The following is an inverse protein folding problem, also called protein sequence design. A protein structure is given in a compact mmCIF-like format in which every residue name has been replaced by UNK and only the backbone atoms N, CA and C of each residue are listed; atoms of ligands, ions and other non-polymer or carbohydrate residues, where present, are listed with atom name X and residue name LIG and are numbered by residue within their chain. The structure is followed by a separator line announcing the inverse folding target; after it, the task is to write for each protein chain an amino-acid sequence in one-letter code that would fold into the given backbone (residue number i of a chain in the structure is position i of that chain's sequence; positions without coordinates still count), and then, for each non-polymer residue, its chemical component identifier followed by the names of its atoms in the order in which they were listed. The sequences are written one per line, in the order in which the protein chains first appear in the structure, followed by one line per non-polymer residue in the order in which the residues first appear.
data_IF_685173278549
#
_entry.id   IF_685173278549
#
_cell.length_a   1.000
_cell.length_b   1.000
_cell.length_c   1.000
_cell.angle_alpha   90.00
_cell.angle_beta   90.00
_cell.angle_gamma   90.00
#
_symmetry.space_group_name_H-M   'P 1'
#
loop_
_entity.id
_entity.type
_entity.pdbx_description
1 polymer ?
#
# COMPACT_ATOMS: atom_id res chain seq x y z
N UNK A 1 -2.25 -35.41 5.78
CA UNK A 1 -2.02 -33.87 6.87
C UNK A 1 -3.24 -33.11 6.43
N UNK A 2 -4.61 -33.22 7.12
CA UNK A 2 -5.81 -32.17 7.07
C UNK A 2 -5.66 -31.16 7.73
N UNK A 3 -5.56 -30.00 7.20
CA UNK A 3 -5.90 -28.95 7.66
C UNK A 3 -7.29 -28.84 7.68
N UNK A 4 -7.25 -28.54 9.26
CA UNK A 4 -8.82 -28.66 9.92
C UNK A 4 -9.20 -27.07 9.41
N UNK A 5 -10.74 -27.06 8.91
CA UNK A 5 -11.30 -26.18 8.14
C UNK A 5 -11.70 -25.06 8.90
N UNK A 6 -11.33 -25.35 10.52
CA UNK A 6 -12.15 -24.51 11.75
C UNK A 6 -11.13 -23.60 12.25
N UNK A 7 -9.45 -23.44 11.49
CA UNK A 7 -9.00 -21.88 12.24
C UNK A 7 -9.55 -20.51 11.74
N UNK A 8 -10.05 -20.12 13.11
CA UNK A 8 -10.96 -18.91 12.82
C UNK A 8 -9.75 -18.05 12.50
N UNK A 9 -10.02 -17.05 11.40
CA UNK A 9 -9.03 -16.18 10.91
C UNK A 9 -8.66 -15.68 11.82
N UNK A 10 -6.84 -15.63 12.24
CA UNK A 10 -6.16 -15.31 13.18
C UNK A 10 -6.68 -13.62 13.30
N UNK A 11 -7.17 -13.47 14.32
CA UNK A 11 -8.17 -12.25 14.42
C UNK A 11 -7.06 -11.06 14.12
N UNK A 12 -7.30 -10.26 13.23
CA UNK A 12 -6.96 -8.89 12.55
C UNK A 12 -5.43 -8.22 13.70
N UNK A 13 -4.60 -8.31 13.24
CA UNK A 13 -3.26 -7.47 13.87
C UNK A 13 -4.13 -6.40 14.52
N UNK A 14 -3.38 -5.96 15.96
CA UNK A 14 -3.57 -4.55 16.67
C UNK A 14 -3.35 -3.15 15.72
N UNK A 15 -2.61 -3.58 14.39
CA UNK A 15 -2.23 -2.28 13.51
C UNK A 15 -3.97 -1.81 12.97
N UNK A 16 -4.20 -3.32 12.14
CA UNK A 16 -5.44 -3.03 11.08
C UNK A 16 -6.82 -3.16 12.11
N UNK A 17 -6.90 -3.13 13.57
CA UNK A 17 -7.96 -2.68 14.56
C UNK A 17 -7.78 -1.00 14.65
N UNK A 18 -6.89 -0.54 15.29
CA UNK A 18 -6.13 0.83 15.48
C UNK A 18 -6.70 1.52 14.39
N UNK A 19 -6.39 1.10 12.95
CA UNK A 19 -6.66 1.83 11.86
C UNK A 19 -8.83 2.10 11.65
N UNK A 20 -9.02 0.75 11.84
CA UNK A 20 -10.44 0.64 11.36
C UNK A 20 -11.02 1.55 12.79
N UNK A 21 -10.47 1.33 13.54
CA UNK A 21 -11.11 2.53 15.17
C UNK A 21 -10.98 3.74 14.89
N UNK A 22 -9.88 4.21 13.73
CA UNK A 22 -9.62 5.94 13.33
C UNK A 22 -10.57 6.06 12.96
N UNK A 23 -10.88 5.23 11.83
CA UNK A 23 -11.56 5.18 10.27
C UNK A 23 -10.37 5.72 9.32
N UNK A 24 -9.12 5.60 9.38
CA UNK A 24 -8.08 5.31 8.74
C UNK A 24 -7.93 4.55 7.68
N UNK A 25 -7.48 4.71 6.23
CA UNK A 25 -7.95 3.82 5.32
C UNK A 25 -6.67 2.76 5.50
N UNK A 26 -7.37 1.67 5.06
CA UNK A 26 -6.27 0.51 5.18
C UNK A 26 -6.37 -0.61 4.37
N UNK A 27 -5.20 -0.91 3.59
CA UNK A 27 -4.64 -1.37 2.41
C UNK A 27 -5.16 -3.49 2.59
N UNK A 28 -6.13 -3.85 1.65
CA UNK A 28 -6.49 -4.83 1.83
C UNK A 28 -5.34 -5.76 1.72
N UNK A 29 -4.27 -6.06 1.34
CA UNK A 29 -2.82 -6.41 1.69
C UNK A 29 -3.02 -6.87 3.16
N UNK A 30 -2.92 -6.17 4.15
CA UNK A 30 -2.88 -6.20 5.85
C UNK A 30 -3.76 -7.10 6.41
N UNK A 31 -5.09 -7.57 5.24
CA UNK A 31 -5.64 -8.40 5.90
C UNK A 31 -5.81 -10.29 4.75
N UNK A 32 -4.64 -10.09 4.35
CA UNK A 32 -4.40 -10.79 3.35
C UNK A 32 -3.44 -11.94 4.48
N UNK A 33 -3.06 -13.21 3.79
CA UNK A 33 -2.09 -14.33 4.66
C UNK A 33 -0.56 -13.88 5.08
N UNK A 34 0.23 -13.17 3.99
CA UNK A 34 1.02 -12.82 3.85
C UNK A 34 0.97 -11.42 4.42
N UNK A 35 0.26 -10.74 3.90
CA UNK A 35 0.20 -9.00 5.07
C UNK A 35 0.23 -9.66 6.44
N UNK A 36 -0.93 -10.31 6.58
CA UNK A 36 -1.00 -10.51 8.37
C UNK A 36 -0.09 -11.28 8.87
N UNK A 37 1.12 -11.76 8.08
CA UNK A 37 2.48 -12.56 8.75
C UNK A 37 3.56 -11.61 8.96
N UNK A 38 3.29 -10.75 7.69
CA UNK A 38 4.50 -9.24 7.73
C UNK A 38 4.51 -8.46 8.88
N UNK A 39 3.27 -8.33 8.93
CA UNK A 39 2.67 -7.35 10.19
C UNK A 39 2.98 -8.09 11.83
N UNK A 40 2.64 -9.87 11.88
CA UNK A 40 3.19 -10.51 12.73
C UNK A 40 4.47 -10.23 13.40
N UNK A 41 5.48 -10.28 12.23
CA UNK A 41 6.51 -10.31 12.24
C UNK A 41 7.46 -8.63 12.27
N UNK A 42 6.57 -7.86 11.92
CA UNK A 42 6.99 -6.50 12.21
C UNK A 42 6.08 -6.07 13.69
N UNK A 43 5.60 -6.86 14.28
CA UNK A 43 4.83 -6.53 15.43
C UNK A 43 6.25 -6.09 16.70
N UNK A 44 6.99 -6.30 16.69
CA UNK A 44 8.27 -6.15 17.42
C UNK A 44 8.96 -4.45 16.85
N UNK A 45 8.65 -4.21 15.79
CA UNK A 45 8.97 -3.16 15.37
C UNK A 45 7.82 -2.14 14.68
N UNK A 46 6.82 -1.81 15.66
CA UNK A 46 6.58 0.17 15.42
C UNK A 46 5.69 0.17 14.64
N UNK A 47 4.78 -0.81 15.15
CA UNK A 47 3.87 -0.43 14.06
C UNK A 47 2.66 0.95 14.81
N UNK A 48 3.20 1.70 15.86
CA UNK A 48 2.23 2.94 16.51
C UNK A 48 3.14 3.91 16.06
N UNK A 49 2.49 4.89 15.73
CA UNK A 49 2.65 6.26 15.07
C UNK A 49 4.07 6.87 16.46
N UNK A 50 4.65 6.27 17.23
CA UNK A 50 5.42 6.38 18.52
C UNK A 50 7.37 6.83 17.43
N UNK A 51 7.57 7.64 18.07
CA UNK A 51 9.40 8.00 17.91
C UNK A 51 9.71 6.57 17.94
N UNK A 52 10.86 5.98 17.74
CA UNK A 52 11.91 4.52 17.56
C UNK A 52 13.08 5.52 17.45
N UNK A 53 13.71 5.22 18.80
CA UNK A 53 15.16 5.46 18.01
C UNK A 53 16.07 4.53 17.53
N UNK A 54 16.84 5.56 16.60
CA UNK A 54 18.16 4.90 15.85
C UNK A 54 19.11 5.40 16.54
N UNK A 55 20.12 3.90 16.77
CA UNK A 55 21.14 4.42 17.38
C UNK A 55 22.36 4.36 16.47
N UNK A 56 22.66 5.25 16.14
CA UNK A 56 24.36 5.38 15.04
C UNK A 56 25.33 4.68 15.91
N UNK A 57 25.45 3.47 15.36
CA UNK A 57 26.88 2.87 15.90
C UNK A 57 28.22 3.19 15.76
N UNK A 58 28.43 3.88 14.75
CA UNK A 58 29.73 4.82 15.14
C UNK A 58 29.55 6.27 15.68
N UNK A 59 28.82 6.85 16.08
CA UNK A 59 28.33 8.45 16.49
C UNK A 59 28.12 7.71 17.98
N UNK A 60 27.23 7.02 18.39
CA UNK A 60 26.96 6.83 19.40
C UNK A 60 25.80 8.10 19.80
N UNK A 61 25.02 8.20 18.55
CA UNK A 61 24.10 9.42 18.88
C UNK A 61 22.72 8.56 18.58
N UNK A 62 21.89 8.94 19.29
CA UNK A 62 20.65 8.48 19.04
C UNK A 62 19.99 9.75 18.38
N UNK A 63 19.26 9.53 17.18
CA UNK A 63 17.63 10.16 16.44
C UNK A 63 16.46 9.39 17.10
N UNK A 64 15.83 10.42 17.06
CA UNK A 64 14.68 9.73 16.84
C UNK A 64 13.70 10.04 16.01
N UNK A 65 13.07 8.86 15.19
CA UNK A 65 12.32 8.94 13.91
C UNK A 65 11.13 8.52 13.77
N UNK A 66 9.89 8.64 13.16
CA UNK A 66 8.49 8.30 13.38
C UNK A 66 8.76 6.90 12.85
N UNK A 67 8.33 5.59 13.76
CA UNK A 67 7.93 4.48 13.50
C UNK A 67 7.70 4.41 12.08
N UNK A 68 6.68 4.97 11.75
CA UNK A 68 6.40 4.95 10.18
C UNK A 68 7.67 5.46 9.06
N UNK A 69 8.82 5.69 9.59
CA UNK A 69 9.70 6.25 9.03
C UNK A 69 11.06 5.13 8.53
N UNK A 70 10.47 3.92 9.43
CA UNK A 70 11.37 2.86 9.50
C UNK A 70 10.40 1.38 8.57
N UNK A 71 9.25 1.84 8.38
CA UNK A 71 8.88 1.23 7.20
C UNK A 71 9.41 0.77 6.24
N UNK A 72 9.88 -0.25 5.43
CA UNK A 72 10.52 -0.56 4.13
C UNK A 72 9.08 -0.26 2.97
N UNK A 73 8.95 1.11 2.52
CA UNK A 73 8.20 1.66 1.73
C UNK A 73 7.52 0.21 0.42
N UNK A 74 8.62 -0.64 0.01
CA UNK A 74 8.66 -1.72 -0.76
C UNK A 74 8.41 -2.64 -0.54
N UNK A 75 7.80 -2.99 1.07
CA UNK A 75 7.55 -4.43 1.13
C UNK A 75 5.81 -4.70 1.70
N UNK A 76 4.76 -3.79 0.88
CA UNK A 76 3.72 -4.00 1.19
C UNK A 76 3.00 -3.91 -0.17
N UNK A 77 2.01 -4.73 -0.90
CA UNK A 77 1.37 -5.00 -2.15
C UNK A 77 0.60 -3.42 -2.45
N UNK A 78 0.43 -2.55 -3.07
CA UNK A 78 -1.06 -2.19 -3.21
C UNK A 78 -2.45 -2.64 -3.65
N UNK A 79 -3.44 -2.12 -3.57
CA UNK A 79 -4.51 -2.70 -3.28
C UNK A 79 -4.81 -3.15 -5.12
N UNK A 80 -4.51 -2.26 -5.76
CA UNK A 80 -3.74 -2.39 -7.30
C UNK A 80 -3.06 -3.47 -7.86
N UNK A 81 -2.33 -4.15 -7.24
CA UNK A 81 -1.38 -5.34 -6.89
C UNK A 81 -2.16 -6.51 -6.67
N UNK A 82 -3.10 -6.64 -6.02
CA UNK A 82 -3.69 -8.04 -5.50
C UNK A 82 -4.32 -8.57 -6.85
N UNK A 83 -3.94 -10.19 -6.57
CA UNK A 83 -4.49 -10.88 -7.03
C UNK A 83 -6.01 -10.94 -7.18
N UNK A 84 -6.91 -11.11 -7.87
CA UNK A 84 -8.10 -11.16 -7.51
C UNK A 84 -8.56 -12.36 -6.29
N UNK A 85 -8.07 -13.47 -6.44
CA UNK A 85 -8.48 -14.51 -5.22
C UNK A 85 -7.84 -13.49 -4.21
N UNK A 86 -6.59 -12.98 -3.87
CA UNK A 86 -6.04 -12.44 -2.99
C UNK A 86 -7.59 -11.18 -2.46
N UNK A 87 -7.51 -10.60 -2.90
CA UNK A 87 -8.70 -9.47 -2.89
C UNK A 87 -10.35 -9.91 -2.39
N UNK A 88 -10.43 -11.41 -3.12
CA UNK A 88 -11.24 -11.85 -2.55
C UNK A 88 -11.91 -12.30 -1.31
N UNK A 89 -10.60 -13.13 -0.77
CA UNK A 89 -10.47 -13.57 0.55
C UNK A 89 -10.03 -12.57 1.64
N UNK A 90 -9.48 -11.13 1.46
CA UNK A 90 -9.08 -10.47 1.93
C UNK A 90 -10.72 -9.35 2.48
N UNK A 91 -11.44 -9.36 1.40
CA UNK A 91 -12.96 -9.02 1.83
C UNK A 91 -13.89 -9.31 3.24
N UNK A 92 -13.87 -10.60 3.16
CA UNK A 92 -14.48 -10.89 4.39
C UNK A 92 -13.89 -10.58 5.59
N UNK A 93 -12.28 -11.02 5.97
CA UNK A 93 -11.97 -10.24 6.83
C UNK A 93 -12.10 -9.08 7.25
N UNK A 94 -11.45 -8.19 6.43
CA UNK A 94 -12.20 -6.53 6.44
C UNK A 94 -13.63 -6.98 7.44
N UNK A 95 -14.57 -7.73 6.81
CA UNK A 95 -15.51 -6.73 7.70
C UNK A 95 -15.60 -7.65 8.45
N UNK A 96 -14.97 -8.87 9.64
CA UNK A 96 -14.98 -9.01 10.40
C UNK A 96 -14.03 -8.30 11.32
N UNK A 97 -12.78 -7.42 10.93
CA UNK A 97 -12.11 -7.03 11.27
C UNK A 97 -13.04 -5.41 11.80
N UNK A 98 -14.06 -5.04 11.04
CA UNK A 98 -15.11 -4.10 11.30
C UNK A 98 -15.88 -4.26 12.37
N UNK A 99 -16.32 -5.55 12.54
CA UNK A 99 -17.19 -6.05 13.68
C UNK A 99 -16.16 -5.59 15.12
N UNK A 100 -15.03 -6.64 14.87
CA UNK A 100 -13.80 -6.45 16.23
C UNK A 100 -13.65 -4.83 16.12
N UNK A 101 -13.67 -3.60 15.32
CA UNK A 101 -13.21 -2.70 15.98
C UNK A 101 -14.22 -1.93 16.40
N UNK A 102 -16.05 -2.40 16.41
CA UNK A 102 -17.19 -2.16 17.11
C UNK A 102 -18.13 -1.14 16.45
N UNK A 103 -17.62 -1.18 14.93
CA UNK A 103 -18.30 -0.47 13.98
C UNK A 103 -20.03 -0.61 14.23
N UNK A 104 -20.99 0.47 13.81
CA UNK A 104 -22.05 0.15 14.08
C UNK A 104 -22.54 -1.10 12.80
N UNK A 105 -23.37 -2.15 13.60
CA UNK A 105 -24.13 -2.82 12.43
C UNK A 105 -24.30 -2.39 11.43
N UNK A 106 -24.87 -1.51 10.99
CA UNK A 106 -25.46 -0.91 9.80
C UNK A 106 -24.29 -0.21 8.96
N UNK A 107 -23.41 0.10 9.02
CA UNK A 107 -22.04 0.56 8.65
C UNK A 107 -21.47 -0.47 7.75
N UNK A 108 -21.12 -1.78 8.83
CA UNK A 108 -20.85 -3.51 8.76
C UNK A 108 -21.94 -3.95 7.23
N UNK A 109 -23.05 -3.71 7.66
CA UNK A 109 -24.16 -4.00 6.57
C UNK A 109 -24.32 -3.65 5.02
N UNK A 110 -23.46 -2.10 4.98
CA UNK A 110 -23.53 -1.20 4.23
C UNK A 110 -22.10 -1.54 3.68
N UNK A 111 -21.08 -2.10 3.90
CA UNK A 111 -20.02 -2.72 3.22
C UNK A 111 -20.11 -3.96 3.25
N UNK A 112 -20.67 -5.07 3.38
CA UNK A 112 -20.85 -5.86 3.57
C UNK A 112 -21.86 -6.06 1.94
N UNK A 113 -22.48 -5.53 1.80
CA UNK A 113 -23.50 -4.73 0.56
C UNK A 113 -22.31 -4.67 -0.59
N UNK A 114 -22.00 -3.50 -0.63
CA UNK A 114 -20.84 -3.07 -1.20
C UNK A 114 -19.60 -4.03 -1.87
N UNK A 115 -19.41 -4.61 -1.00
CA UNK A 115 -18.34 -5.99 -1.47
C UNK A 115 -19.03 -6.87 -1.93
N UNK A 116 -19.98 -7.17 -1.92
CA UNK A 116 -20.73 -8.48 -2.48
C UNK A 116 -21.67 -7.89 -3.73
N UNK A 117 -22.06 -6.79 -4.24
CA UNK A 117 -22.06 -6.11 -5.07
C UNK A 117 -20.69 -6.52 -6.69
N UNK A 118 -19.71 -5.90 -5.51
CA UNK A 118 -18.78 -6.07 -6.53
C UNK A 118 -18.15 -7.67 -6.85
N UNK A 119 -17.87 -8.52 -5.71
CA UNK A 119 -17.37 -9.98 -5.69
C UNK A 119 -18.51 -10.37 -7.04
N UNK A 120 -20.00 -9.58 -7.26
CA UNK A 120 -20.84 -10.57 -7.99
C UNK A 120 -21.21 -10.07 -9.06
N UNK A 121 -20.53 -8.91 -9.54
CA UNK A 121 -20.68 -8.04 -10.79
C UNK A 121 -20.06 -8.70 -11.73
N UNK A 122 -21.42 -8.94 -12.87
CA UNK A 122 -21.33 -9.69 -14.02
C UNK A 122 -20.01 -8.94 -14.98
N UNK A 123 -19.68 -7.96 -14.68
CA UNK A 123 -18.07 -7.46 -15.56
C UNK A 123 -17.01 -8.15 -15.16
N UNK A 124 -16.59 -8.78 -13.83
CA UNK A 124 -16.25 -10.07 -13.76
C UNK A 124 -15.95 -11.31 -14.40
N UNK A 125 -17.18 -11.42 -14.71
CA UNK A 125 -17.59 -12.44 -15.97
C UNK A 125 -17.04 -12.63 -17.12
N UNK A 126 -16.78 -11.11 -17.79
CA UNK A 126 -16.88 -10.82 -18.90
C UNK A 126 -15.47 -10.42 -19.15
N UNK A 127 -14.00 -10.58 -18.45
CA UNK A 127 -13.26 -10.56 -18.26
C UNK A 127 -12.60 -11.67 -18.47
N UNK A 128 -12.71 -12.38 -19.62
CA UNK A 128 -12.20 -13.96 -20.21
C UNK A 128 -11.13 -13.65 -20.32
N UNK A 129 -9.96 -15.16 -19.66
CA UNK A 129 -8.42 -15.03 -20.18
C UNK A 129 -8.30 -14.36 -21.24
N UNK A 130 -8.97 -14.21 -21.96
CA UNK A 130 -8.28 -13.72 -23.43
C UNK A 130 -8.41 -12.14 -23.24
N UNK A 131 -9.28 -11.75 -22.79
CA UNK A 131 -8.73 -9.96 -22.37
C UNK A 131 -8.14 -9.92 -21.66
N UNK A 132 -7.80 -10.50 -20.80
CA UNK A 132 -6.24 -10.03 -19.67
C UNK A 132 -5.41 -10.00 -20.17
N UNK A 133 -4.86 -10.84 -21.57
CA UNK A 133 -3.84 -10.64 -22.21
C UNK A 133 -3.06 -8.79 -22.85
N UNK A 134 -4.23 -8.53 -23.32
CA UNK A 134 -4.68 -7.05 -23.96
C UNK A 134 -4.26 -6.17 -22.84
N UNK A 135 -4.93 -6.25 -21.62
CA UNK A 135 -4.73 -5.04 -20.91
C UNK A 135 -3.35 -5.00 -20.05
N UNK A 136 -2.74 -6.12 -20.08
CA UNK A 136 -1.06 -5.96 -19.76
C UNK A 136 -0.16 -5.43 -20.51
N UNK A 137 -0.62 -6.06 -21.69
CA UNK A 137 0.51 -5.30 -22.82
C UNK A 137 0.72 -3.83 -22.79
N UNK A 138 -0.06 -3.42 -22.93
CA UNK A 138 -0.65 -1.59 -22.81
C UNK A 138 0.61 -1.04 -21.93
N UNK A 139 0.67 -1.32 -20.60
CA UNK A 139 1.97 -0.62 -19.95
C UNK A 139 3.56 -0.87 -19.75
N UNK A 140 3.79 -1.54 -21.12
CA UNK A 140 5.05 -1.82 -21.05
C UNK A 140 5.63 -1.62 -22.44
N UNK A 141 4.80 -0.48 -23.45
CA UNK A 141 5.23 -0.04 -24.23
C UNK A 141 5.17 1.94 -24.29
N UNK A 142 5.71 2.32 -23.53
CA UNK A 142 6.11 4.13 -23.33
C UNK A 142 7.06 4.31 -22.82
N UNK A 143 7.83 4.24 -22.58
CA UNK A 143 9.31 4.84 -22.47
C UNK A 143 10.56 4.61 -23.33
N UNK A 144 10.79 4.84 -24.40
CA UNK A 144 11.70 5.41 -25.21
C UNK A 144 11.59 6.37 -26.11
N UNK A 145 12.06 7.40 -24.92
CA UNK A 145 12.29 9.22 -24.99
C UNK A 145 13.47 9.39 -25.65
N UNK A 146 13.92 9.63 -26.77
CA UNK A 146 15.28 9.77 -27.34
C UNK A 146 15.70 10.76 -26.55
N UNK A 147 17.40 10.39 -26.95
CA UNK A 147 18.79 11.14 -27.07
C UNK A 147 18.14 12.38 -27.59
N UNK A 148 18.30 13.44 -27.03
CA UNK A 148 18.28 14.96 -27.71
C UNK A 148 19.69 15.05 -26.56
N UNK A 149 20.80 15.48 -27.36
CA UNK A 149 22.20 15.57 -27.09
C UNK A 149 21.82 17.73 -27.48
N UNK A 150 22.49 17.94 -26.57
CA UNK A 150 22.95 19.25 -26.94
C UNK A 150 23.70 20.05 -27.02
N UNK A 151 24.08 20.63 -27.87
CA UNK A 151 25.38 21.17 -28.55
C UNK A 151 26.03 22.24 -27.54
N UNK A 152 27.44 22.83 -27.69
CA UNK A 152 27.95 23.44 -27.12
C UNK A 152 28.09 25.17 -26.82
N UNK A 153 27.96 25.74 -25.87
CA UNK A 153 28.30 27.00 -26.31
C UNK A 153 29.67 27.34 -26.33
N UNK A 154 29.83 29.17 -27.48
CA UNK A 154 30.64 29.70 -27.38
C UNK A 154 30.62 31.10 -27.42
N UNK A 155 31.55 32.05 -27.28
CA UNK A 155 31.02 33.06 -26.09
C UNK A 155 31.43 33.94 -26.40
N UNK A 156 30.89 35.36 -25.77
CA UNK A 156 31.29 36.84 -25.60
C UNK A 156 30.91 37.74 -26.84
N UNK A 157 30.20 38.73 -25.71
CA UNK A 157 30.25 39.94 -25.91
C UNK A 157 29.79 41.00 -25.42
N UNK A 158 30.87 41.97 -24.20
CA UNK A 158 30.57 42.85 -23.62
C UNK A 158 30.94 44.11 -24.52
N UNK A 159 30.55 45.52 -24.08
CA UNK A 159 29.51 45.82 -23.08
C UNK A 159 29.22 47.54 -24.03
N UNK A 160 28.91 48.70 -23.42
CA UNK A 160 29.51 49.49 -22.68
C UNK A 160 29.07 49.77 -21.42
N UNK A 161 30.07 50.49 -20.81
CA UNK A 161 29.83 51.13 -19.24
C UNK A 161 29.58 53.12 -19.67
N UNK A 162 28.97 53.59 -18.24
CA UNK A 162 29.10 55.10 -18.46
C UNK A 162 28.24 55.41 -17.76
N UNK A 163 27.10 56.36 -17.12
CA UNK A 163 28.09 57.11 -15.91
C UNK A 163 26.90 58.37 -15.36
N UNK A 164 27.56 58.38 -13.96
CA UNK A 164 27.13 59.27 -12.74
C UNK A 164 25.06 60.21 -13.28
N UNK A 165 25.04 60.41 -11.81
CA UNK A 165 24.18 61.75 -11.39
C UNK A 165 24.09 61.47 -10.11
#
# INVERSE_FOLDING_TARGET
MHDSPNQCPDISCMYTLKQLKEGVYLKLYYLEYEGLDAVKTMAGQALNEGLQPIIDPIMGRSTWIAASAKRDTNSFKQDDDLTWDKFVGAVPRMLLAMQHARWPPEHISLMAKFWGNILSHNLRLSMSPLMRGLYCSTKHSSVEIGTMQSRPEKPGTSPPSATSS
#
